data_IF_264833115563
#
_entry.id   IF_264833115563
#
_cell.length_a   1.000
_cell.length_b   1.000
_cell.length_c   1.000
_cell.angle_alpha   90.00
_cell.angle_beta   90.00
_cell.angle_gamma   90.00
#
_symmetry.space_group_name_H-M   'P 1'
#
loop_
_entity.id
_entity.type
_entity.pdbx_description
1 polymer ?
#
# COMPACT_ATOMS: atom_id res chain seq x y z
N UNK A 1 -0.92 17.36 12.75
CA UNK A 1 -0.95 16.42 11.70
C UNK A 1 -1.02 15.03 11.97
N UNK A 2 -1.52 14.21 11.44
CA UNK A 2 -1.83 12.99 11.35
C UNK A 2 -1.03 11.82 10.94
N UNK A 3 -0.82 11.32 11.92
CA UNK A 3 0.66 10.49 11.79
C UNK A 3 -0.06 9.14 11.06
N UNK A 4 0.66 8.67 10.15
CA UNK A 4 0.41 8.08 9.12
C UNK A 4 2.08 6.81 9.08
N UNK A 5 1.56 5.16 8.92
CA UNK A 5 2.59 4.74 8.86
C UNK A 5 2.51 3.72 7.65
N UNK A 6 3.56 3.59 6.40
CA UNK A 6 3.79 3.20 5.38
C UNK A 6 4.39 1.89 5.46
N UNK A 7 3.55 0.67 4.81
CA UNK A 7 3.81 -0.68 5.12
C UNK A 7 4.23 -0.90 3.21
N UNK A 8 5.52 -1.75 3.31
CA UNK A 8 5.84 -2.04 1.87
C UNK A 8 7.01 -3.69 1.79
N UNK A 9 7.13 -4.39 1.20
CA UNK A 9 7.61 -5.72 1.02
C UNK A 9 8.20 -5.38 0.02
N UNK A 10 8.30 -4.87 -1.31
CA UNK A 10 9.50 -4.67 -2.31
C UNK A 10 10.08 -3.84 -2.80
N UNK A 11 9.56 -2.77 -4.18
CA UNK A 11 10.23 -1.82 -4.11
C UNK A 11 9.94 -0.61 -3.71
N UNK A 12 9.07 -0.36 -3.13
CA UNK A 12 8.13 0.58 -2.56
C UNK A 12 8.36 1.72 -3.23
N UNK A 13 7.92 1.70 -4.72
CA UNK A 13 7.26 3.27 -5.30
C UNK A 13 6.65 3.45 -5.08
N UNK A 14 5.32 3.34 -4.78
CA UNK A 14 4.16 3.63 -4.05
C UNK A 14 4.88 4.87 -2.86
N UNK A 15 5.21 4.44 -2.23
CA UNK A 15 5.95 4.52 -0.61
C UNK A 15 6.80 5.92 -0.85
N UNK A 16 7.50 5.93 -1.81
CA UNK A 16 8.42 6.91 -2.32
C UNK A 16 7.49 8.12 -2.71
N UNK A 17 6.69 8.12 -3.75
CA UNK A 17 5.87 8.64 -4.11
C UNK A 17 5.02 9.51 -2.99
N UNK A 18 4.50 8.76 -2.18
CA UNK A 18 3.41 9.31 -1.00
C UNK A 18 4.47 10.23 -0.23
N UNK A 19 5.38 9.51 0.23
CA UNK A 19 6.96 11.22 0.57
C UNK A 19 7.38 12.05 0.50
N UNK A 20 7.31 11.75 -1.23
CA UNK A 20 7.12 13.05 -1.62
C UNK A 20 6.09 13.87 -1.85
N UNK A 21 5.24 13.96 -1.86
CA UNK A 21 3.79 14.64 -1.88
C UNK A 21 4.07 14.96 -0.47
N UNK A 22 4.09 14.48 0.98
CA UNK A 22 4.18 14.93 1.85
C UNK A 22 5.15 15.93 1.82
N UNK A 23 6.77 15.67 1.20
CA UNK A 23 7.79 16.71 1.37
C UNK A 23 7.58 18.00 0.91
N UNK A 24 6.72 17.63 -0.34
CA UNK A 24 6.04 19.01 -1.48
C UNK A 24 5.28 19.92 -1.02
N UNK A 25 4.45 19.75 0.44
CA UNK A 25 3.18 19.94 0.90
C UNK A 25 2.73 19.60 -0.31
N UNK A 26 2.10 18.84 -1.20
CA UNK A 26 0.64 18.37 -1.71
C UNK A 26 0.06 17.75 -1.21
N UNK A 27 0.49 16.87 -0.09
CA UNK A 27 -0.33 16.24 1.36
C UNK A 27 -0.06 17.03 2.07
N UNK A 28 -0.96 17.86 2.54
CA UNK A 28 -0.55 18.61 3.95
C UNK A 28 -1.20 18.16 5.15
N UNK A 29 -1.03 18.17 6.09
CA UNK A 29 -1.47 17.92 7.20
C UNK A 29 -0.96 16.61 8.05
N UNK A 30 -0.39 15.59 7.14
CA UNK A 30 0.36 14.02 7.22
C UNK A 30 1.59 14.30 7.59
N UNK A 31 1.62 13.49 8.46
CA UNK A 31 3.56 13.11 8.93
C UNK A 31 3.54 11.47 9.20
N UNK A 32 4.74 10.95 7.87
CA UNK A 32 4.53 9.86 7.70
C UNK A 32 6.02 9.12 8.22
N UNK A 33 5.51 8.59 9.83
CA UNK A 33 6.33 8.35 10.76
C UNK A 33 7.52 6.93 10.60
N UNK A 34 6.86 6.62 9.81
CA UNK A 34 7.71 5.13 9.73
C UNK A 34 7.66 4.11 8.12
N UNK A 35 8.59 3.43 7.95
CA UNK A 35 8.50 2.37 6.87
C UNK A 35 7.73 1.45 8.07
N UNK A 36 7.21 -0.12 7.45
CA UNK A 36 7.03 -1.14 8.30
C UNK A 36 7.33 -2.17 6.74
N UNK A 37 8.59 -2.94 7.02
CA UNK A 37 8.98 -3.84 5.93
C UNK A 37 8.81 -5.19 6.26
N UNK A 38 8.55 -6.09 5.78
CA UNK A 38 8.67 -7.55 6.28
C UNK A 38 9.76 -8.44 5.24
N UNK A 39 10.82 -7.66 4.88
CA UNK A 39 12.08 -8.53 3.97
C UNK A 39 12.92 -7.35 4.92
N UNK A 40 14.06 -7.99 4.92
CA UNK A 40 15.42 -7.05 5.73
C UNK A 40 16.21 -6.47 4.34
N UNK A 41 16.01 -7.06 3.03
CA UNK A 41 16.36 -6.82 2.05
C UNK A 41 15.40 -6.21 0.90
N UNK A 42 14.40 -5.55 1.40
CA UNK A 42 13.26 -4.46 0.21
C UNK A 42 14.31 -3.55 -0.42
N UNK A 43 13.89 -3.45 -1.09
CA UNK A 43 14.59 -1.74 -2.01
C UNK A 43 13.45 -0.77 -1.33
N UNK A 44 12.72 -0.97 -0.80
CA UNK A 44 12.30 -0.04 -0.07
C UNK A 44 12.97 0.68 0.99
N UNK A 45 13.55 -0.05 2.00
CA UNK A 45 14.70 0.45 2.66
C UNK A 45 15.08 1.74 2.31
N UNK A 46 15.89 1.24 1.03
CA UNK A 46 16.69 2.56 0.22
C UNK A 46 16.32 3.79 0.40
N UNK A 47 14.60 3.85 -0.21
CA UNK A 47 14.53 4.69 -0.62
C UNK A 47 13.84 5.38 0.89
N UNK A 48 13.31 4.88 2.08
CA UNK A 48 13.72 5.41 3.44
C UNK A 48 14.42 6.39 3.76
N UNK A 49 15.90 5.87 3.17
CA UNK A 49 16.63 6.13 4.11
C UNK A 49 17.06 7.07 3.52
N UNK A 50 16.72 7.94 1.92
CA UNK A 50 16.91 8.63 1.23
C UNK A 50 16.25 9.87 1.76
N UNK A 51 14.92 9.48 2.16
CA UNK A 51 14.25 10.44 2.89
C UNK A 51 14.37 10.49 4.23
N UNK A 52 14.91 10.31 5.10
CA UNK A 52 15.44 10.35 6.38
C UNK A 52 14.42 9.61 7.53
N UNK A 53 13.38 8.60 6.79
CA UNK A 53 12.37 8.09 7.01
C UNK A 53 12.73 6.99 7.88
N UNK A 54 11.87 6.61 9.55
CA UNK A 54 12.45 5.70 10.16
C UNK A 54 12.29 4.18 9.35
N UNK A 55 12.87 3.31 9.60
CA UNK A 55 12.42 1.91 9.29
C UNK A 55 12.34 0.86 10.30
N UNK A 56 11.25 0.08 10.33
CA UNK A 56 10.99 -1.23 11.10
C UNK A 56 11.09 -2.12 10.13
N UNK A 57 12.12 -3.17 10.58
CA UNK A 57 12.20 -4.45 9.47
C UNK A 57 11.85 -5.75 10.84
N UNK A 58 10.79 -6.31 10.47
CA UNK A 58 9.74 -7.27 11.21
C UNK A 58 9.24 -8.12 10.81
N UNK A 59 10.39 -8.99 10.72
CA UNK A 59 10.35 -10.49 9.69
C UNK A 59 8.94 -11.65 10.54
N UNK A 60 8.30 -11.87 9.74
CA UNK A 60 7.17 -12.99 10.48
C UNK A 60 7.71 -13.97 11.01
N UNK A 61 9.16 -14.68 10.16
CA UNK A 61 9.40 -15.68 10.85
C UNK A 61 10.21 -15.60 12.16
N UNK A 62 9.98 -14.38 12.45
CA UNK A 62 11.37 -14.26 14.05
C UNK A 62 9.74 -14.26 15.16
N UNK A 63 8.73 -14.73 14.70
CA UNK A 63 7.96 -14.78 15.29
C UNK A 63 6.88 -16.26 15.90
N UNK A 64 6.37 -16.55 17.40
CA UNK A 64 6.48 -18.00 17.16
C UNK A 64 5.09 -17.89 16.39
N UNK A 65 4.25 -17.04 16.23
CA UNK A 65 2.60 -17.26 15.58
C UNK A 65 2.33 -15.64 14.97
N UNK A 66 1.34 -15.69 13.99
CA UNK A 66 1.00 -14.52 13.51
C UNK A 66 0.18 -13.39 14.44
N UNK A 67 -0.47 -14.15 15.15
CA UNK A 67 -0.95 -13.10 16.34
C UNK A 67 0.29 -12.21 17.06
N UNK A 68 1.63 -12.88 17.30
CA UNK A 68 2.30 -12.39 17.73
C UNK A 68 3.19 -11.52 17.05
N UNK A 69 3.18 -11.65 15.73
CA UNK A 69 3.68 -10.75 14.70
C UNK A 69 2.67 -9.29 14.70
N UNK A 70 1.57 -9.58 14.46
CA UNK A 70 1.02 -8.29 14.64
C UNK A 70 0.36 -7.37 15.94
N UNK A 71 0.79 -8.36 17.11
CA UNK A 71 0.53 -7.79 18.58
C UNK A 71 2.09 -6.98 18.64
N UNK A 72 3.04 -7.10 18.18
CA UNK A 72 4.69 -6.55 18.13
C UNK A 72 4.29 -5.16 16.87
N UNK A 73 3.58 -5.69 15.92
CA UNK A 73 3.29 -4.07 15.02
C UNK A 73 2.76 -3.30 16.22
N UNK A 74 1.46 -3.50 16.07
CA UNK A 74 0.58 -3.00 16.42
C UNK A 74 0.98 -1.96 18.45
N UNK A 75 1.95 -2.81 18.85
CA UNK A 75 2.69 -2.07 19.45
C UNK A 75 3.02 -0.87 19.40
N UNK A 76 4.50 -0.81 18.26
CA UNK A 76 4.78 -0.19 17.66
C UNK A 76 4.52 0.81 17.10
N UNK A 77 3.48 0.86 16.20
CA UNK A 77 2.33 2.15 16.02
C UNK A 77 2.12 2.06 17.06
N UNK A 78 1.65 2.20 17.95
CA UNK A 78 0.99 2.69 19.44
C UNK A 78 1.79 3.39 20.02
N UNK A 79 3.39 3.21 20.15
CA UNK A 79 4.38 3.73 20.68
C UNK A 79 4.39 5.34 19.69
N UNK A 80 4.60 5.49 18.49
CA UNK A 80 5.19 6.27 17.56
C UNK A 80 3.59 7.47 17.30
N UNK A 81 2.51 6.81 18.12
CA UNK A 81 1.23 7.02 17.73
C UNK A 81 0.23 7.33 16.54
N UNK A 82 0.32 6.44 15.84
CA UNK A 82 0.11 6.08 14.39
C UNK A 82 -1.34 6.32 14.39
N UNK A 83 -2.07 6.79 13.34
CA UNK A 83 -3.36 7.20 13.16
C UNK A 83 -4.03 6.40 11.84
N UNK A 84 -3.43 6.04 11.11
CA UNK A 84 -3.41 5.36 9.58
C UNK A 84 -2.59 4.54 9.32
N UNK A 85 -2.77 3.24 8.70
CA UNK A 85 -1.73 2.73 7.83
C UNK A 85 -2.04 2.64 6.11
N UNK A 86 -1.09 2.49 5.58
CA UNK A 86 -1.19 2.65 4.18
C UNK A 86 -0.37 1.74 3.94
N UNK A 87 -1.21 0.75 3.04
CA UNK A 87 -0.33 -0.16 2.53
C UNK A 87 0.25 -0.33 1.44
N UNK A 88 1.24 -0.19 0.60
CA UNK A 88 2.00 0.48 -0.28
C UNK A 88 2.98 -0.84 -1.15
N UNK A 89 1.92 -1.74 -1.33
CA UNK A 89 2.67 -2.81 -1.64
C UNK A 89 3.07 -3.79 -1.09
N UNK A 90 2.20 -3.69 0.45
CA UNK A 90 2.65 -5.02 1.29
C UNK A 90 2.03 -6.35 1.45
N UNK A 91 2.85 -7.57 0.92
CA UNK A 91 2.48 -8.66 0.14
C UNK A 91 1.72 -9.61 1.26
N UNK A 92 1.56 -9.35 2.81
CA UNK A 92 0.45 -9.87 3.65
C UNK A 92 -0.85 -9.42 4.18
N UNK A 93 -1.37 -10.70 4.17
CA UNK A 93 -3.07 -10.46 4.62
C UNK A 93 -3.00 -10.00 5.91
N UNK A 94 -3.80 -8.82 6.27
CA UNK A 94 -3.58 -8.04 7.55
C UNK A 94 -4.62 -9.04 8.21
N UNK A 95 -4.19 -9.32 9.17
CA UNK A 95 -4.98 -9.86 10.17
C UNK A 95 -6.14 -9.46 11.61
N UNK A 96 -6.33 -10.23 12.39
CA UNK A 96 -7.59 -9.64 13.59
C UNK A 96 -7.00 -9.04 14.52
N UNK A 97 -5.43 -8.93 14.47
CA UNK A 97 -5.33 -7.59 15.68
C UNK A 97 -4.86 -6.41 15.21
N UNK A 98 -4.31 -5.99 13.87
CA UNK A 98 -3.94 -5.27 13.13
C UNK A 98 -5.49 -4.68 12.72
N UNK A 99 -6.32 -5.13 12.31
CA UNK A 99 -7.72 -4.56 11.74
C UNK A 99 -8.65 -4.13 12.99
N UNK A 100 -8.78 -4.83 14.61
CA UNK A 100 -9.24 -4.25 15.49
C UNK A 100 -8.63 -2.93 15.84
N UNK A 101 -7.56 -2.87 15.71
CA UNK A 101 -6.65 -1.61 16.75
C UNK A 101 -6.68 -0.54 15.69
N UNK A 102 -7.12 -1.05 14.28
CA UNK A 102 -7.43 0.06 13.49
C UNK A 102 -8.04 0.24 12.18
N UNK A 103 -9.51 -0.16 13.02
CA UNK A 103 -10.70 -0.41 12.18
C UNK A 103 -10.87 0.99 11.56
N UNK A 104 -11.29 0.93 10.10
CA UNK A 104 -11.57 1.76 9.50
C UNK A 104 -10.74 2.66 8.74
N UNK A 105 -9.28 2.36 9.09
CA UNK A 105 -8.35 3.04 9.08
C UNK A 105 -6.68 2.38 8.71
N UNK A 106 -7.04 1.30 7.65
CA UNK A 106 -6.23 0.78 6.87
C UNK A 106 -6.19 1.09 5.54
N UNK A 107 -5.41 1.20 4.26
CA UNK A 107 -6.16 1.81 3.15
C UNK A 107 -5.03 0.95 2.55
N UNK A 108 -5.14 0.12 1.29
CA UNK A 108 -4.46 -0.50 0.38
C UNK A 108 -4.71 -0.35 -1.20
N UNK A 109 -3.70 0.10 -1.80
CA UNK A 109 -3.75 0.20 -3.32
C UNK A 109 -3.42 -1.20 -4.00
N UNK A 110 -4.88 -1.41 -4.82
CA UNK A 110 -4.48 -2.63 -6.00
C UNK A 110 -4.28 -2.56 -7.30
N UNK A 111 -3.45 -3.13 -8.04
CA UNK A 111 -3.07 -2.47 -9.65
C UNK A 111 -4.26 -3.40 -10.23
N UNK A 112 -5.28 -3.26 -9.95
CA UNK A 112 -6.27 -3.82 -11.19
C UNK A 112 -7.75 -2.73 -10.72
N UNK A 113 -8.82 -3.22 -11.64
CA UNK A 113 -10.21 -3.15 -11.27
C UNK A 113 -11.22 -3.62 -10.65
N UNK A 114 -10.83 -3.81 -9.37
CA UNK A 114 -11.77 -4.52 -8.38
C UNK A 114 -13.38 -4.49 -8.94
N UNK A 115 -13.87 -5.81 -8.48
CA UNK A 115 -13.53 -6.48 -7.63
C UNK A 115 -12.77 -7.80 -8.79
N UNK A 116 -12.48 -7.14 -9.86
CA UNK A 116 -11.86 -8.31 -11.11
C UNK A 116 -10.16 -8.24 -10.57
N UNK A 117 -10.02 -9.12 -10.61
CA UNK A 117 -8.26 -9.55 -11.03
C UNK A 117 -7.69 -9.54 -9.18
N UNK A 118 -8.31 -10.07 -8.20
CA UNK A 118 -7.57 -10.29 -6.63
C UNK A 118 -6.47 -10.95 -6.48
N UNK A 119 -5.70 -10.74 -5.42
CA UNK A 119 -4.33 -11.20 -5.06
C UNK A 119 -3.26 -11.03 -5.96
N UNK A 120 -2.72 -11.89 -6.02
CA UNK A 120 -1.42 -11.97 -6.35
C UNK A 120 -1.19 -11.46 -7.99
N UNK A 121 0.04 -11.01 -8.67
CA UNK A 121 0.15 -10.51 -9.92
C UNK A 121 -1.37 -10.24 -10.79
N UNK A 122 -1.53 -9.49 -9.92
CA UNK A 122 -3.39 -8.59 -10.74
C UNK A 122 -2.69 -8.57 -12.21
N UNK A 123 -1.60 -7.51 -12.52
CA UNK A 123 -1.51 -6.97 -13.69
C UNK A 123 -0.95 -8.36 -14.96
N UNK A 124 -0.78 -9.50 -14.15
CA UNK A 124 -0.45 -10.71 -15.21
C UNK A 124 -1.84 -11.39 -15.74
N UNK A 125 -2.44 -11.11 -14.24
CA UNK A 125 -4.21 -11.60 -14.79
C UNK A 125 -4.55 -11.22 -15.67
N UNK A 126 -4.53 -9.86 -15.95
CA UNK A 126 -5.25 -8.81 -16.84
C UNK A 126 -4.94 -8.94 -17.93
N UNK A 127 -3.25 -9.40 -18.21
CA UNK A 127 -2.69 -9.15 -19.34
C UNK A 127 -3.05 -10.12 -20.39
N UNK A 128 -3.30 -11.48 -19.42
CA UNK A 128 -3.55 -12.33 -20.66
C UNK A 128 -5.30 -12.90 -20.14
N UNK A 129 -5.98 -11.73 -19.59
CA UNK A 129 -7.46 -12.31 -19.64
C UNK A 129 -8.08 -11.83 -20.77
N UNK A 130 -7.45 -11.02 -21.60
CA UNK A 130 -8.16 -10.67 -22.91
C UNK A 130 -8.97 -9.09 -22.38
N UNK A 131 -8.95 -8.67 -21.37
CA UNK A 131 -9.70 -7.22 -21.57
C UNK A 131 -9.11 -6.14 -21.96
N UNK A 132 -9.92 -5.36 -22.26
CA UNK A 132 -9.35 -3.99 -22.93
C UNK A 132 -9.00 -2.55 -22.08
N UNK A 133 -9.34 -3.01 -20.89
CA UNK A 133 -9.74 -2.30 -19.62
C UNK A 133 -8.87 -2.43 -18.65
N UNK A 134 -8.03 -1.85 -17.96
CA UNK A 134 -7.72 -1.83 -16.59
C UNK A 134 -7.56 -1.19 -15.22
N UNK A 135 -6.58 -0.85 -14.55
CA UNK A 135 -6.62 0.55 -13.60
C UNK A 135 -6.14 -0.16 -12.32
N UNK A 136 -6.04 0.93 -11.31
CA UNK A 136 -6.31 0.57 -10.30
C UNK A 136 -7.19 0.78 -8.81
N UNK A 137 -7.28 0.23 -7.94
CA UNK A 137 -8.71 0.46 -6.81
C UNK A 137 -7.80 0.93 -5.78
N UNK A 138 -8.14 1.96 -5.19
CA UNK A 138 -8.06 2.02 -3.28
C UNK A 138 -9.08 2.07 -2.33
N UNK A 139 -8.70 0.83 -1.60
CA UNK A 139 -9.95 0.84 -0.94
C UNK A 139 -9.41 0.61 0.67
N UNK A 140 -10.25 0.24 1.56
CA UNK A 140 -10.20 0.13 3.19
C UNK A 140 -9.91 -1.41 2.94
N UNK A 141 -9.12 -1.85 3.95
CA UNK A 141 -8.72 -3.20 4.25
C UNK A 141 -10.04 -4.06 5.53
N UNK A 142 -9.99 -5.48 4.70
CA UNK A 142 -10.94 -5.66 5.89
C UNK A 142 -10.14 -7.27 6.02
N UNK A 143 -11.01 -8.26 6.75
CA UNK A 143 -10.28 -9.45 7.21
C UNK A 143 -10.05 -10.72 5.40
N UNK A 144 -10.73 -9.85 4.55
CA UNK A 144 -10.59 -10.99 2.97
C UNK A 144 -9.02 -10.36 2.29
N UNK A 145 -8.87 -10.97 0.81
CA UNK A 145 -8.11 -10.27 -0.03
C UNK A 145 -8.75 -9.72 -0.60
N UNK A 146 -8.12 -8.26 -1.14
CA UNK A 146 -8.81 -7.28 -1.54
C UNK A 146 -10.00 -7.25 -1.98
N UNK A 147 -11.35 -7.33 -0.62
CA UNK A 147 -12.43 -7.55 -0.34
C UNK A 147 -13.14 -6.64 0.59
N UNK A 148 -12.32 -4.96 0.61
CA UNK A 148 -12.79 -4.27 1.76
C UNK A 148 -13.50 -2.89 0.57
N UNK A 149 -14.23 -2.46 1.02
CA UNK A 149 -14.75 -1.18 0.67
C UNK A 149 -14.24 0.01 -0.50
N UNK A 150 -14.35 0.02 -1.81
CA UNK A 150 -14.05 0.58 -2.50
C UNK A 150 -13.78 1.65 -2.43
N UNK A 151 -13.21 2.77 -2.08
CA UNK A 151 -13.02 4.23 -2.05
C UNK A 151 -13.19 4.90 -3.20
N UNK A 152 -12.31 4.47 -4.12
CA UNK A 152 -11.60 5.24 -5.68
C UNK A 152 -11.10 4.19 -6.53
N UNK A 153 -11.48 4.20 -7.88
CA UNK A 153 -10.61 3.65 -8.95
C UNK A 153 -10.29 4.63 -10.01
N UNK A 154 -9.37 4.56 -10.86
CA UNK A 154 -8.64 4.95 -11.94
C UNK A 154 -8.55 4.22 -13.05
N UNK A 155 -8.65 4.05 -14.45
CA UNK A 155 -8.58 3.07 -15.60
C UNK A 155 -8.01 3.64 -16.62
N UNK A 156 -7.24 3.02 -17.46
CA UNK A 156 -6.92 2.92 -18.48
C UNK A 156 -6.68 1.63 -19.73
N UNK A 157 -6.79 2.48 -20.55
CA UNK A 157 -7.21 1.17 -22.24
C UNK A 157 -5.52 0.44 -22.02
N UNK A 158 -6.03 -1.05 -22.08
CA UNK A 158 -4.88 -1.84 -23.05
C UNK A 158 -4.62 -1.60 -24.10
N UNK A 159 -3.95 -1.46 -24.78
CA UNK A 159 -3.82 -1.53 -26.39
C UNK A 159 -3.00 -3.45 -26.94
N UNK A 160 -3.95 -3.48 -28.00
CA UNK A 160 -3.72 -5.16 -28.36
C UNK A 160 -1.76 -5.25 -28.31
N UNK A 161 -0.93 -4.13 -28.64
CA UNK A 161 0.44 -4.06 -28.37
C UNK A 161 1.67 -3.51 -27.46
N UNK A 162 0.26 -3.43 -26.10
CA UNK A 162 0.97 -3.38 -25.04
C UNK A 162 1.96 -5.26 -24.37
N UNK A 163 2.71 -4.52 -24.03
CA UNK A 163 3.65 -5.88 -23.54
C UNK A 163 2.89 -5.50 -21.96
N UNK A 164 3.45 -6.53 -20.96
CA UNK A 164 3.06 -6.89 -19.81
C UNK A 164 3.83 -5.26 -18.99
N UNK A 165 5.23 -5.01 -19.68
CA UNK A 165 5.56 -3.98 -18.29
C UNK A 165 5.55 -2.91 -19.26
N UNK A 166 4.73 -2.72 -19.89
CA UNK A 166 4.01 -1.35 -20.58
C UNK A 166 2.85 -1.39 -19.58
N UNK A 167 2.38 -2.14 -19.71
CA UNK A 167 0.85 -2.30 -19.10
C UNK A 167 0.98 -2.01 -17.60
N UNK A 168 2.06 -2.38 -17.04
CA UNK A 168 2.58 -2.41 -15.34
C UNK A 168 3.13 -0.72 -15.70
N UNK A 169 3.83 -0.06 -16.21
CA UNK A 169 4.09 1.26 -16.30
C UNK A 169 2.98 1.98 -16.13
N UNK A 170 2.04 2.07 -17.26
CA UNK A 170 0.60 2.66 -17.06
C UNK A 170 -0.05 2.48 -15.89
N UNK A 171 -0.46 1.05 -15.24
CA UNK A 171 -1.24 1.14 -14.17
C UNK A 171 -0.41 1.85 -13.19
N UNK A 172 1.06 1.73 -13.30
CA UNK A 172 1.80 2.11 -11.75
C UNK A 172 1.72 4.28 -11.93
N UNK A 173 1.69 4.96 -13.08
CA UNK A 173 1.14 6.28 -13.56
C UNK A 173 -0.39 6.72 -12.72
N UNK A 174 -1.03 5.48 -12.88
CA UNK A 174 -2.16 6.10 -12.20
C UNK A 174 -2.29 6.01 -10.64
N UNK A 175 -1.66 4.52 -10.46
CA UNK A 175 -1.27 4.73 -8.71
C UNK A 175 -0.78 5.93 -8.12
N UNK A 176 0.39 6.46 -8.95
CA UNK A 176 1.35 7.77 -8.19
C UNK A 176 0.11 8.74 -7.97
N UNK A 177 -0.85 9.31 -8.81
CA UNK A 177 -1.81 9.99 -8.90
C UNK A 177 -3.19 9.55 -7.98
N UNK A 178 -3.52 8.47 -8.32
CA UNK A 178 -4.42 8.29 -7.35
C UNK A 178 -4.51 8.33 -5.91
N UNK A 179 -3.39 7.42 -5.53
CA UNK A 179 -3.16 7.15 -3.87
C UNK A 179 -3.25 8.28 -3.08
N UNK A 180 -2.16 9.26 -4.01
CA UNK A 180 -1.79 10.47 -3.05
C UNK A 180 -3.56 11.52 -2.83
N UNK A 181 -4.08 11.36 -3.76
CA UNK A 181 -5.74 12.04 -3.96
C UNK A 181 -6.09 11.58 -3.26
N UNK A 182 -6.43 9.80 -2.68
CA UNK A 182 -7.19 9.41 -1.71
C UNK A 182 -6.66 9.57 -0.59
N UNK A 183 -5.47 9.57 -0.48
CA UNK A 183 -4.85 9.67 1.49
C UNK A 183 -5.56 11.17 1.30
N UNK A 184 -5.16 12.32 0.60
CA UNK A 184 -5.68 13.76 1.08
C UNK A 184 -6.92 13.90 1.52
N UNK A 185 -7.98 13.16 0.89
CA UNK A 185 -9.36 13.00 1.31
C UNK A 185 -9.60 12.47 2.44
N UNK A 186 -9.48 10.98 2.69
CA UNK A 186 -9.41 10.38 3.67
C UNK A 186 -9.10 10.34 4.76
N UNK A 187 -7.44 10.49 4.92
CA UNK A 187 -6.82 11.01 6.21
C UNK A 187 -6.84 12.05 6.84
N UNK A 188 -7.42 12.28 7.91
CA UNK A 188 -8.02 13.32 8.67
C UNK A 188 -7.64 13.25 9.97
#
# INVERSE_FOLDING_TARGET
>A
MVKIAIFASGSGSNFENIVEHVESGKLENIEVTALYTDHQNAFCIDRAKKHDIPVYINEPKQFDSKAAYEQHLVTLLNKDKVEWIILAGYMRLIGPDLLASFEGKILNIHPSLLPKYKGIDAIGQVYHSGDTITGSTVHYVDCGMDTGEIIEQRQCDIRPDDSKEQLEEKVKKLEYELYPSVIAKIVK
#
